data_IF_250542034991
#
_entry.id   IF_250542034991
#
_cell.length_a   1.000
_cell.length_b   1.000
_cell.length_c   1.000
_cell.angle_alpha   90.00
_cell.angle_beta   90.00
_cell.angle_gamma   90.00
#
_symmetry.space_group_name_H-M   'P 1'
#
loop_
_entity.id
_entity.type
_entity.pdbx_description
1 polymer ?
#
# COMPACT_ATOMS: atom_id res chain seq x y z
N UNK A 1 7.77 29.01 -17.35
CA UNK A 1 8.93 28.54 -17.65
C UNK A 1 8.52 27.24 -17.07
N UNK A 2 8.34 25.61 -17.85
CA UNK A 2 8.07 24.38 -17.64
C UNK A 2 9.18 23.85 -17.65
N UNK A 3 8.48 23.12 -16.21
CA UNK A 3 9.16 21.92 -16.05
C UNK A 3 8.98 20.72 -17.03
N UNK A 4 10.20 20.42 -17.47
CA UNK A 4 9.50 19.06 -18.41
C UNK A 4 8.70 17.61 -17.62
N UNK A 5 7.17 17.86 -18.72
CA UNK A 5 6.89 16.61 -17.83
C UNK A 5 6.46 15.44 -18.87
N UNK A 6 7.86 15.15 -19.56
CA UNK A 6 8.18 14.14 -19.58
C UNK A 6 8.64 12.89 -18.67
N UNK A 7 9.16 13.38 -17.49
CA UNK A 7 9.72 12.88 -16.44
C UNK A 7 8.69 11.70 -15.68
N UNK A 8 7.62 11.37 -16.14
CA UNK A 8 6.88 10.15 -15.30
C UNK A 8 6.88 8.99 -15.99
N UNK A 9 7.57 8.73 -17.06
CA UNK A 9 8.22 7.78 -17.53
C UNK A 9 9.84 7.21 -16.80
N UNK A 10 10.51 8.19 -16.46
CA UNK A 10 11.86 8.03 -16.38
C UNK A 10 13.15 7.85 -15.10
N UNK A 11 12.89 6.94 -14.87
CA UNK A 11 13.19 6.17 -13.40
C UNK A 11 13.27 4.82 -12.76
N UNK A 12 11.61 4.73 -12.56
CA UNK A 12 11.54 3.23 -11.72
C UNK A 12 10.44 3.00 -12.07
N UNK A 13 10.13 2.44 -13.44
CA UNK A 13 8.91 1.59 -14.19
C UNK A 13 9.45 -0.10 -13.62
N UNK A 14 8.44 -0.64 -13.01
CA UNK A 14 8.83 -1.75 -12.33
C UNK A 14 8.69 -2.72 -13.82
N UNK A 15 9.03 -4.05 -14.41
CA UNK A 15 9.37 -4.97 -15.40
C UNK A 15 7.81 -5.01 -15.62
N UNK A 16 7.80 -5.40 -16.66
CA UNK A 16 5.99 -5.60 -16.57
C UNK A 16 5.94 -6.73 -15.97
N UNK A 17 4.51 -6.87 -15.02
CA UNK A 17 3.89 -7.91 -14.05
C UNK A 17 4.85 -8.68 -12.92
N UNK A 18 6.26 -6.83 -12.48
CA UNK A 18 6.28 -7.08 -11.48
C UNK A 18 5.48 -6.30 -10.46
N UNK A 19 4.83 -5.78 -10.72
CA UNK A 19 3.58 -4.99 -9.72
C UNK A 19 2.41 -5.30 -10.20
N UNK A 20 1.41 -5.72 -9.64
CA UNK A 20 0.30 -5.65 -9.90
C UNK A 20 -0.50 -4.98 -11.49
N UNK A 21 -0.80 -5.14 -12.07
CA UNK A 21 -1.24 -4.17 -13.38
C UNK A 21 -2.14 -3.61 -13.39
N UNK A 22 -2.20 -2.03 -13.33
CA UNK A 22 -3.00 -0.91 -13.17
C UNK A 22 -3.79 -0.68 -14.09
N UNK A 23 -5.25 -0.82 -14.32
CA UNK A 23 -5.77 -0.22 -15.54
C UNK A 23 -6.55 1.22 -15.31
N UNK A 24 -6.39 2.07 -15.52
CA UNK A 24 -6.82 3.75 -15.27
C UNK A 24 -7.13 4.11 -16.55
N UNK A 25 -8.21 4.86 -16.66
CA UNK A 25 -8.68 6.24 -17.63
C UNK A 25 -8.07 7.16 -17.59
N UNK A 26 -7.57 7.67 -18.28
CA UNK A 26 -6.85 9.22 -18.90
C UNK A 26 -5.97 9.61 -17.87
N UNK A 27 -5.79 8.68 -17.20
CA UNK A 27 -4.30 8.85 -16.39
C UNK A 27 -3.63 10.07 -16.66
N UNK A 28 -2.74 10.06 -17.59
CA UNK A 28 -1.70 10.64 -18.26
C UNK A 28 -2.31 11.94 -18.83
N UNK A 29 -3.16 12.02 -19.12
CA UNK A 29 -3.68 13.08 -19.66
C UNK A 29 -4.40 14.35 -18.11
N UNK A 30 -4.96 13.38 -17.47
CA UNK A 30 -4.87 14.26 -15.85
C UNK A 30 -3.68 14.83 -15.45
N UNK A 31 -2.99 13.70 -15.41
CA UNK A 31 -1.30 14.25 -14.94
C UNK A 31 -1.03 16.15 -15.86
N UNK A 32 -1.77 15.96 -17.20
CA UNK A 32 -1.86 17.18 -17.84
C UNK A 32 -2.11 17.97 -17.64
N UNK A 33 -3.14 18.05 -16.90
CA UNK A 33 -4.02 19.53 -16.45
C UNK A 33 -3.51 20.56 -15.67
N UNK A 34 -3.65 21.79 -16.04
CA UNK A 34 -3.25 22.84 -15.12
C UNK A 34 -3.08 23.27 -13.55
N UNK A 35 -4.58 22.75 -13.34
CA UNK A 35 -4.75 22.21 -11.83
C UNK A 35 -4.21 21.31 -11.21
N UNK A 36 -2.98 20.17 -11.92
CA UNK A 36 -2.60 19.00 -10.83
C UNK A 36 -1.00 19.66 -11.54
N UNK A 37 -0.14 19.42 -9.90
CA UNK A 37 1.05 19.35 -9.63
C UNK A 37 1.68 17.80 -9.30
N UNK A 38 2.53 17.57 -10.48
CA UNK A 38 3.21 16.20 -9.61
C UNK A 38 4.66 16.31 -9.23
N UNK A 39 4.71 16.03 -8.35
CA UNK A 39 5.93 16.31 -6.92
C UNK A 39 6.79 14.51 -6.72
N UNK A 40 7.79 14.88 -6.78
CA UNK A 40 8.78 13.60 -6.80
C UNK A 40 9.25 13.74 -5.18
N UNK A 41 8.45 12.64 -4.99
CA UNK A 41 8.82 12.09 -3.12
C UNK A 41 10.33 11.88 -3.13
N UNK A 42 11.06 10.71 -3.81
CA UNK A 42 12.02 10.42 -3.99
C UNK A 42 13.35 11.53 -4.04
N UNK A 43 13.12 12.71 -4.79
CA UNK A 43 13.92 14.05 -4.44
C UNK A 43 13.38 14.97 -3.24
N UNK A 44 12.06 14.91 -2.73
CA UNK A 44 11.49 16.08 -2.11
C UNK A 44 10.69 14.99 -0.86
N UNK A 45 11.20 14.46 -0.25
CA UNK A 45 10.18 13.37 0.65
C UNK A 45 9.81 14.81 1.72
N UNK A 46 8.70 14.20 2.10
CA UNK A 46 7.66 14.79 3.09
C UNK A 46 8.65 14.39 4.51
N UNK A 47 8.20 16.02 5.51
CA UNK A 47 9.19 15.96 6.64
C UNK A 47 8.77 15.86 7.73
N UNK A 48 6.96 16.89 7.47
CA UNK A 48 5.98 16.92 8.45
C UNK A 48 4.72 17.41 7.73
N UNK A 49 3.78 16.99 8.44
CA UNK A 49 2.52 17.58 8.03
C UNK A 49 2.12 18.68 9.43
N UNK A 50 1.68 19.67 8.77
CA UNK A 50 1.32 20.70 9.81
C UNK A 50 -0.56 20.89 9.45
N UNK A 51 -1.29 21.50 10.30
CA UNK A 51 -2.58 21.62 10.37
C UNK A 51 -2.86 22.74 9.16
N UNK A 52 -2.37 23.10 8.39
CA UNK A 52 -2.35 24.12 7.00
C UNK A 52 -1.61 23.71 5.89
N UNK A 53 -0.89 22.68 6.11
CA UNK A 53 -0.11 22.16 4.87
C UNK A 53 1.17 20.79 4.77
N UNK A 54 1.95 20.92 4.00
CA UNK A 54 2.78 19.53 3.91
C UNK A 54 4.08 20.11 4.10
N UNK A 55 5.21 19.79 4.82
CA UNK A 55 6.81 20.43 4.86
C UNK A 55 7.32 19.36 4.10
N UNK A 56 8.34 19.99 3.09
CA UNK A 56 9.35 18.83 2.46
C UNK A 56 10.32 19.30 2.88
N UNK A 57 11.47 18.08 2.24
CA UNK A 57 12.83 17.94 3.18
C UNK A 57 13.39 19.64 2.60
N UNK A 58 13.12 20.70 1.47
CA UNK A 58 13.62 21.79 1.14
C UNK A 58 12.94 22.75 2.13
N UNK A 59 12.23 22.73 3.00
CA UNK A 59 11.54 23.44 4.29
C UNK A 59 10.26 24.32 3.48
N UNK A 60 9.87 24.07 2.12
CA UNK A 60 8.93 24.63 1.78
C UNK A 60 7.74 23.92 1.97
N UNK A 61 6.04 25.15 2.43
CA UNK A 61 5.31 24.90 3.02
C UNK A 61 4.17 24.35 1.31
N UNK A 62 4.04 23.20 1.85
CA UNK A 62 2.75 22.93 0.67
C UNK A 62 1.35 23.37 1.25
N UNK A 63 0.54 24.29 0.91
CA UNK A 63 -0.72 24.45 1.87
C UNK A 63 -2.08 23.80 1.28
N UNK A 64 -2.48 23.33 1.81
CA UNK A 64 -3.66 21.98 1.30
C UNK A 64 -4.68 21.94 2.22
N UNK A 65 -6.06 21.62 2.12
CA UNK A 65 -7.39 21.60 2.89
C UNK A 65 -7.56 20.51 3.49
N UNK A 66 -7.08 19.13 2.61
CA UNK A 66 -7.36 17.97 2.84
C UNK A 66 -6.32 16.90 2.19
N UNK A 67 -5.96 15.95 2.81
CA UNK A 67 -4.67 15.02 2.50
C UNK A 67 -6.00 13.70 2.27
N UNK A 68 -5.36 12.62 0.82
CA UNK A 68 -6.00 11.74 0.63
C UNK A 68 -4.49 10.87 0.73
N UNK A 69 -4.79 9.62 1.43
CA UNK A 69 -3.74 8.79 1.99
C UNK A 69 -3.80 7.38 1.29
N UNK A 70 -3.35 7.35 0.14
CA UNK A 70 -2.94 6.10 -0.93
C UNK A 70 -2.12 5.23 -0.96
N UNK A 71 -1.79 5.02 0.55
CA UNK A 71 -0.53 4.29 0.20
C UNK A 71 -0.37 2.62 0.72
N UNK A 72 -1.52 2.38 0.46
CA UNK A 72 -2.15 0.59 -0.19
C UNK A 72 -2.70 0.20 1.84
N UNK A 73 -2.41 -0.94 2.16
CA UNK A 73 -2.36 -1.83 2.51
C UNK A 73 -1.24 -2.68 3.63
N UNK A 74 -1.69 -2.86 4.53
CA UNK A 74 -0.61 -4.16 5.36
C UNK A 74 -0.74 -5.28 5.11
N UNK A 75 -1.13 -5.76 3.00
CA UNK A 75 -2.06 -7.02 2.92
C UNK A 75 -1.09 -8.66 3.06
N UNK A 76 -2.14 -9.06 3.45
CA UNK A 76 -2.07 -10.94 3.79
C UNK A 76 -1.90 -10.60 5.66
N UNK A 77 -1.12 -9.28 5.99
CA UNK A 77 -0.69 -9.79 7.81
C UNK A 77 -1.68 -9.03 8.61
N UNK A 78 -1.53 -8.01 8.19
CA UNK A 78 -1.89 -7.06 9.00
C UNK A 78 -3.41 -7.29 10.21
N UNK A 79 -4.63 -7.61 9.34
CA UNK A 79 -5.74 -7.55 10.36
C UNK A 79 -5.63 -9.06 11.17
N UNK A 80 -4.53 -10.06 10.85
CA UNK A 80 -4.19 -11.54 11.29
C UNK A 80 -3.24 -11.03 12.74
N UNK A 81 -2.26 -9.94 12.64
CA UNK A 81 -1.69 -10.01 13.59
C UNK A 81 -2.07 -8.84 14.46
N UNK A 82 -3.26 -7.95 13.94
CA UNK A 82 -4.09 -7.00 14.87
C UNK A 82 -4.67 -8.21 15.71
N UNK A 83 -5.47 -8.77 15.85
CA UNK A 83 -6.14 -9.89 16.10
C UNK A 83 -5.33 -10.66 17.40
N UNK A 84 -5.45 -10.89 18.61
CA UNK A 84 -4.80 -11.69 20.01
C UNK A 84 -5.20 -13.13 19.65
N UNK A 85 -4.61 -13.88 18.15
CA UNK A 85 -4.79 -15.03 18.45
C UNK A 85 -3.78 -15.73 18.83
N UNK A 86 -4.02 -17.10 19.70
CA UNK A 86 -3.26 -17.58 20.70
C UNK A 86 -3.00 -19.26 20.14
N UNK A 87 -2.29 -19.70 20.31
CA UNK A 87 -1.73 -21.30 20.28
C UNK A 87 -2.34 -21.96 21.54
N UNK A 88 -2.04 -23.17 21.15
CA UNK A 88 -2.15 -24.31 22.58
C UNK A 88 -1.00 -23.84 23.53
N UNK A 89 0.03 -23.40 22.83
CA UNK A 89 1.17 -23.48 23.97
C UNK A 89 1.61 -22.40 24.19
N UNK A 90 0.61 -21.03 24.28
CA UNK A 90 0.29 -19.91 24.65
C UNK A 90 1.40 -18.67 24.07
N UNK A 91 1.62 -19.32 22.57
CA UNK A 91 2.47 -18.14 22.01
C UNK A 91 1.31 -17.72 21.05
N UNK A 92 1.60 -16.15 20.52
CA UNK A 92 0.72 -15.61 19.48
C UNK A 92 0.73 -15.71 17.67
N UNK A 93 -0.05 -15.44 17.40
CA UNK A 93 0.35 -15.42 15.85
C UNK A 93 1.39 -14.19 15.33
N UNK A 94 1.60 -13.40 16.10
CA UNK A 94 2.54 -12.28 15.31
C UNK A 94 3.77 -13.02 15.83
N UNK A 95 3.98 -13.37 16.88
CA UNK A 95 5.26 -14.23 17.67
C UNK A 95 5.58 -15.30 16.38
N UNK A 96 4.79 -16.01 16.27
CA UNK A 96 5.23 -17.27 15.55
C UNK A 96 5.34 -16.48 13.79
N UNK A 97 5.03 -15.59 13.19
CA UNK A 97 5.32 -14.81 11.95
C UNK A 97 5.75 -13.71 12.21
N UNK A 98 6.85 -13.45 13.15
CA UNK A 98 7.81 -12.46 12.76
C UNK A 98 8.63 -12.30 12.22
N UNK A 99 9.13 -13.62 11.67
CA UNK A 99 10.24 -13.92 10.96
C UNK A 99 9.66 -14.22 9.31
N UNK A 100 8.30 -14.31 8.62
CA UNK A 100 7.47 -14.61 7.78
C UNK A 100 5.99 -15.57 8.37
N UNK A 101 5.68 -15.81 6.83
CA UNK A 101 3.88 -16.31 7.01
C UNK A 101 4.12 -17.32 6.28
N UNK A 102 4.10 -18.69 7.36
CA UNK A 102 3.74 -20.13 6.66
C UNK A 102 2.70 -20.52 7.28
N UNK A 103 2.18 -21.20 6.01
CA UNK A 103 0.54 -22.10 6.16
C UNK A 103 0.86 -23.46 5.17
N UNK A 104 -0.27 -24.04 5.88
CA UNK A 104 -0.48 -25.16 4.79
C UNK A 104 -1.10 -24.83 3.53
N UNK A 105 -1.09 -24.98 2.48
CA UNK A 105 -1.79 -24.51 1.42
C UNK A 105 -2.64 -23.27 1.50
N UNK A 106 -1.82 -21.98 2.30
CA UNK A 106 -2.69 -21.11 2.50
C UNK A 106 -4.44 -21.26 3.24
N UNK A 107 -4.25 -22.03 4.13
CA UNK A 107 -5.64 -22.58 4.78
C UNK A 107 -5.33 -22.54 6.10
N UNK A 108 -4.51 -23.22 6.52
CA UNK A 108 -4.11 -23.17 8.34
C UNK A 108 -2.45 -22.80 8.37
N UNK A 109 -2.30 -22.59 9.72
CA UNK A 109 -1.03 -22.43 10.55
C UNK A 109 -1.05 -23.50 11.08
N UNK A 110 0.09 -24.02 11.70
CA UNK A 110 0.34 -25.08 12.38
C UNK A 110 -0.29 -24.57 13.37
N UNK A 111 -0.74 -25.04 14.63
CA UNK A 111 -1.16 -25.33 16.15
C UNK A 111 -1.68 -23.79 16.02
N UNK A 112 -2.37 -23.12 15.24
CA UNK A 112 -3.19 -22.26 15.39
C UNK A 112 -4.78 -22.88 15.84
N UNK A 113 -5.41 -22.48 17.06
CA UNK A 113 -6.68 -22.61 17.21
C UNK A 113 -7.70 -22.22 16.52
N UNK A 114 -7.16 -21.64 15.48
CA UNK A 114 -8.23 -21.34 14.73
C UNK A 114 -8.84 -22.21 13.33
N UNK A 115 -9.95 -22.57 13.65
CA UNK A 115 -10.59 -23.71 13.34
C UNK A 115 -10.98 -23.16 11.45
N UNK A 116 -10.29 -23.42 10.60
CA UNK A 116 -10.28 -22.71 8.90
C UNK A 116 -10.93 -21.34 8.44
N UNK A 117 -10.36 -20.35 9.08
CA UNK A 117 -10.24 -19.39 8.49
C UNK A 117 -9.23 -19.40 7.14
N UNK A 118 -9.33 -19.15 6.23
CA UNK A 118 -8.67 -19.01 4.79
C UNK A 118 -7.88 -17.68 4.91
N UNK A 119 -6.38 -18.65 5.92
CA UNK A 119 -5.41 -17.77 5.79
C UNK A 119 -4.45 -17.37 4.26
N UNK A 120 -5.32 -16.28 3.28
CA UNK A 120 -5.12 -16.01 2.68
C UNK A 120 -3.69 -15.86 1.82
N UNK A 121 -2.92 -15.95 3.01
CA UNK A 121 -1.24 -16.26 2.67
C UNK A 121 -1.00 -17.51 1.97
N UNK A 122 -0.78 -17.41 0.80
CA UNK A 122 0.07 -17.99 -0.02
C UNK A 122 -1.11 -18.79 -0.82
N UNK A 123 -2.32 -18.49 -0.82
CA UNK A 123 -3.10 -19.17 -2.21
C UNK A 123 -3.04 -18.19 -3.30
N UNK A 124 -3.07 -18.97 -4.57
CA UNK A 124 -2.96 -18.38 -5.84
C UNK A 124 -4.23 -17.05 -5.79
N UNK A 125 -3.97 -15.84 -6.00
CA UNK A 125 -4.89 -14.81 -6.11
C UNK A 125 -5.00 -14.46 -7.92
N UNK A 126 -6.02 -15.20 -7.91
CA UNK A 126 -6.83 -15.06 -9.25
C UNK A 126 -8.12 -14.66 -9.44
N UNK A 127 -8.69 -13.21 -9.60
CA UNK A 127 -9.85 -12.78 -9.98
C UNK A 127 -10.72 -12.67 -9.18
N UNK A 128 -10.64 -12.79 -7.71
CA UNK A 128 -11.37 -12.73 -6.70
C UNK A 128 -11.45 -11.56 -5.43
N UNK A 129 -12.27 -10.72 -5.66
CA UNK A 129 -13.03 -9.57 -4.59
C UNK A 129 -11.55 -9.12 -3.67
N UNK A 130 -10.98 -7.77 -4.93
CA UNK A 130 -10.73 -6.93 -3.82
C UNK A 130 -11.76 -5.72 -3.49
N UNK A 131 -11.79 -5.37 -2.18
CA UNK A 131 -12.97 -3.91 -1.87
C UNK A 131 -12.64 -3.25 -2.56
N UNK A 132 -13.27 -2.66 -3.03
CA UNK A 132 -13.46 -1.09 -3.74
C UNK A 132 -14.11 -0.30 -3.03
N UNK A 133 -13.16 0.68 -2.25
CA UNK A 133 -13.93 2.07 -1.69
C UNK A 133 -13.60 2.94 -3.02
N UNK A 134 -15.26 2.53 -3.63
CA UNK A 134 -15.61 3.94 -4.21
C UNK A 134 -15.46 5.36 -3.47
N UNK A 135 -14.60 6.50 -3.32
CA UNK A 135 -14.64 7.37 -2.81
C UNK A 135 -15.27 8.58 -3.89
N UNK A 136 -16.57 8.83 -3.81
CA UNK A 136 -17.16 9.93 -4.15
C UNK A 136 -17.33 11.21 -3.19
#
# INVERSE_FOLDING_TARGET
MGQERGSLLDRDTPSLGAKRPALFRNLYQVCDQDNVSIVDMNKTPVTKILPNGIVTVDGAIQEIDAIILVTGFDAITGDLKAINIINSAGETLSEKWSNGTWTNLGLKSHDSRLSQHVLHAWTPKTNGFIQWVNIF
#
